data_IF_512176228447
#
_entry.id   IF_512176228447
#
_cell.length_a   1.000
_cell.length_b   1.000
_cell.length_c   1.000
_cell.angle_alpha   90.00
_cell.angle_beta   90.00
_cell.angle_gamma   90.00
#
_symmetry.space_group_name_H-M   'P 1'
#
loop_
_entity.id
_entity.type
_entity.pdbx_description
1 polymer ?
#
# COMPACT_ATOMS: atom_id res chain seq x y z
N UNK A 1 5.82 14.20 22.38
CA UNK A 1 5.60 13.21 21.71
C UNK A 1 6.48 12.29 22.38
N UNK A 2 5.89 11.22 22.63
CA UNK A 2 6.35 10.37 23.49
C UNK A 2 7.20 8.99 22.75
N UNK A 3 8.25 8.69 23.66
CA UNK A 3 9.53 7.82 22.99
C UNK A 3 8.27 6.44 22.82
N UNK A 4 7.35 6.24 23.59
CA UNK A 4 6.05 5.13 23.21
C UNK A 4 5.50 4.72 21.70
N UNK A 5 5.56 6.60 21.63
CA UNK A 5 4.88 6.28 19.98
C UNK A 5 6.04 5.89 18.98
N UNK A 6 6.55 6.65 19.28
CA UNK A 6 8.40 6.33 18.65
C UNK A 6 8.46 4.86 18.25
N UNK A 7 8.44 4.01 19.39
CA UNK A 7 8.86 3.06 19.47
C UNK A 7 7.67 1.85 19.08
N UNK A 8 6.19 1.99 18.92
CA UNK A 8 5.23 1.52 18.25
C UNK A 8 5.69 1.80 16.90
N UNK A 9 5.75 2.87 16.51
CA UNK A 9 5.50 3.25 14.79
C UNK A 9 7.57 2.51 14.64
N UNK A 10 8.21 1.98 15.61
CA UNK A 10 9.60 1.06 15.21
C UNK A 10 9.08 -0.40 14.87
N UNK A 11 7.78 -0.33 15.67
CA UNK A 11 7.74 -1.66 15.33
C UNK A 11 6.46 -2.25 14.50
N UNK A 12 6.08 -1.30 13.47
CA UNK A 12 5.03 -1.59 12.57
C UNK A 12 5.62 -2.61 11.72
N UNK A 13 4.24 -3.48 11.37
CA UNK A 13 4.88 -4.77 10.63
C UNK A 13 4.91 -4.20 8.93
N UNK A 14 4.94 -2.65 8.89
CA UNK A 14 4.99 -2.05 7.57
C UNK A 14 6.08 -1.35 7.38
N UNK A 15 7.57 -1.95 7.84
CA UNK A 15 8.81 -1.06 7.51
C UNK A 15 9.09 -0.72 6.84
N UNK A 16 9.46 0.47 5.65
CA UNK A 16 10.31 0.55 4.82
C UNK A 16 11.63 0.54 5.19
N UNK A 17 12.41 0.73 6.05
CA UNK A 17 13.65 0.68 6.42
C UNK A 17 13.82 -0.08 7.88
N UNK A 18 14.76 -1.08 7.51
CA UNK A 18 15.23 -2.74 8.87
C UNK A 18 16.77 -2.14 8.65
N UNK A 19 17.43 -2.30 9.95
CA UNK A 19 18.36 -1.93 10.39
C UNK A 19 18.91 -0.89 9.76
N UNK A 20 18.37 0.19 8.97
CA UNK A 20 19.15 1.05 8.56
C UNK A 20 19.29 1.04 6.97
N UNK A 21 19.11 0.01 6.32
CA UNK A 21 18.81 -0.28 5.46
C UNK A 21 16.99 -0.36 4.22
N UNK A 22 17.18 0.32 3.13
CA UNK A 22 16.02 -0.58 3.02
C UNK A 22 15.50 -1.69 2.53
N UNK A 23 13.71 -1.88 3.03
CA UNK A 23 13.73 -3.66 2.71
C UNK A 23 13.57 -4.24 1.85
N UNK A 24 14.24 -5.03 1.58
CA UNK A 24 14.49 -5.79 -0.07
C UNK A 24 12.88 -6.60 -0.36
N UNK A 25 12.34 -7.11 0.82
CA UNK A 25 11.09 -7.41 -0.07
C UNK A 25 9.99 -6.36 -0.15
N UNK A 26 10.07 -5.28 0.17
CA UNK A 26 9.08 -4.20 -0.70
C UNK A 26 9.95 -3.69 -1.85
N UNK A 27 11.32 -3.28 -2.12
CA UNK A 27 11.94 -3.44 -3.48
C UNK A 27 11.74 -4.15 -4.31
N UNK A 28 11.86 -5.78 -4.09
CA UNK A 28 11.56 -6.94 -4.81
C UNK A 28 9.79 -6.71 -5.61
N UNK A 29 8.46 -6.40 -4.40
CA UNK A 29 7.73 -6.14 -4.93
C UNK A 29 7.47 -4.79 -5.57
N UNK A 30 7.99 -3.82 -5.05
CA UNK A 30 8.03 -2.54 -6.33
C UNK A 30 8.19 -2.71 -7.83
N UNK A 31 9.81 -3.37 -7.66
CA UNK A 31 10.21 -3.47 -9.23
C UNK A 31 9.44 -4.97 -10.10
N UNK A 32 9.19 -5.54 -9.57
CA UNK A 32 8.09 -6.61 -10.26
C UNK A 32 6.80 -5.71 -10.36
N UNK A 33 6.14 -5.14 -9.32
CA UNK A 33 5.29 -4.93 -9.81
C UNK A 33 5.10 -3.94 -10.78
N UNK A 34 6.31 -2.72 -10.50
CA UNK A 34 6.52 -1.44 -11.96
C UNK A 34 6.72 -2.60 -13.28
N UNK A 35 7.55 -3.96 -13.43
CA UNK A 35 7.97 -4.58 -14.89
C UNK A 35 6.57 -4.99 -15.17
N UNK A 36 5.32 -5.22 -14.41
CA UNK A 36 4.20 -5.86 -15.33
C UNK A 36 3.10 -4.85 -15.36
N UNK A 37 3.39 -3.66 -14.86
CA UNK A 37 2.71 -2.21 -15.00
C UNK A 37 2.86 -2.23 -16.33
N UNK A 38 4.80 -1.97 -16.42
CA UNK A 38 4.59 -1.05 -17.83
C UNK A 38 4.81 -1.84 -19.08
N UNK A 39 4.93 -3.39 -18.52
CA UNK A 39 5.62 -4.28 -19.73
C UNK A 39 4.41 -5.00 -20.24
N UNK A 40 3.96 -5.67 -19.16
CA UNK A 40 2.52 -6.34 -19.64
C UNK A 40 1.41 -5.47 -19.44
N UNK A 41 0.60 -4.12 -18.67
CA UNK A 41 -0.44 -4.36 -18.77
C UNK A 41 -0.21 -2.68 -19.62
N UNK A 42 1.06 -2.06 -20.13
CA UNK A 42 1.39 -0.71 -20.50
C UNK A 42 0.90 0.37 -19.50
N UNK A 43 0.69 0.71 -18.65
CA UNK A 43 0.43 1.62 -17.91
C UNK A 43 1.46 2.75 -18.05
N UNK A 44 1.25 3.83 -18.33
CA UNK A 44 2.01 4.72 -18.42
C UNK A 44 2.38 5.13 -16.92
N UNK A 45 3.95 5.26 -16.88
CA UNK A 45 4.49 5.80 -14.83
C UNK A 45 3.48 6.69 -14.71
N UNK A 46 3.09 7.59 -15.44
CA UNK A 46 2.53 8.86 -14.72
C UNK A 46 1.20 8.25 -14.37
N UNK A 47 0.40 6.89 -14.06
CA UNK A 47 -1.01 6.86 -13.57
C UNK A 47 -0.96 5.49 -12.77
N UNK A 48 0.42 4.76 -12.75
CA UNK A 48 0.94 3.80 -12.17
C UNK A 48 0.97 3.73 -10.92
N UNK A 49 0.97 2.97 -9.86
CA UNK A 49 1.00 2.86 -8.50
C UNK A 49 2.70 2.66 -8.37
N UNK A 50 3.24 2.14 -9.47
CA UNK A 50 4.82 2.04 -9.37
C UNK A 50 5.66 3.46 -10.42
N UNK A 51 6.46 3.63 -9.69
CA UNK A 51 7.34 4.18 -10.89
C UNK A 51 8.75 3.99 -10.68
N UNK A 52 9.80 4.50 -11.99
CA UNK A 52 11.02 4.00 -11.69
C UNK A 52 12.49 4.99 -11.24
N UNK A 53 11.63 5.57 -9.79
CA UNK A 53 12.49 6.39 -9.15
C UNK A 53 13.05 5.73 -8.03
N UNK A 54 13.63 6.65 -7.24
CA UNK A 54 14.54 6.43 -6.37
C UNK A 54 14.01 4.82 -5.44
N UNK A 55 14.90 3.85 -5.20
CA UNK A 55 14.63 2.89 -4.55
C UNK A 55 14.17 3.15 -2.85
N UNK A 56 14.30 4.24 -2.29
CA UNK A 56 13.52 4.26 -1.33
C UNK A 56 12.42 4.74 -1.49
N UNK A 57 11.28 5.50 -2.79
CA UNK A 57 10.01 5.44 -3.18
C UNK A 57 9.69 4.53 -3.38
N UNK A 58 10.68 3.38 -4.19
CA UNK A 58 9.68 2.13 -4.99
C UNK A 58 10.11 1.11 -3.46
N UNK A 59 10.72 1.37 -2.41
CA UNK A 59 10.64 0.84 -0.91
C UNK A 59 9.10 1.10 -0.54
N UNK A 60 9.27 2.50 -0.38
CA UNK A 60 7.33 3.13 0.49
C UNK A 60 6.33 2.26 -0.85
N UNK A 61 6.40 2.38 -2.34
CA UNK A 61 5.08 1.88 -3.07
C UNK A 61 5.35 0.57 -2.89
N UNK A 62 6.01 -0.07 -2.55
CA UNK A 62 5.84 -1.52 -2.04
C UNK A 62 5.07 -1.89 -1.16
N UNK A 63 5.42 -1.19 -0.36
CA UNK A 63 4.99 -1.45 1.19
C UNK A 63 3.42 -1.00 1.04
N UNK A 64 3.01 0.30 0.35
CA UNK A 64 1.57 0.72 0.26
C UNK A 64 1.22 -0.08 -0.32
N UNK A 65 1.42 -1.20 -1.54
CA UNK A 65 0.65 -1.92 -2.18
C UNK A 65 0.59 -3.02 -1.18
N UNK A 66 1.34 -3.37 -0.81
CA UNK A 66 1.39 -4.67 0.36
C UNK A 66 -0.06 -4.49 0.83
N UNK A 67 0.27 -3.49 1.98
CA UNK A 67 -1.04 -3.00 2.98
C UNK A 67 -1.96 -2.84 1.97
N UNK A 68 -2.25 -2.44 1.15
CA UNK A 68 -3.88 -2.22 0.07
C UNK A 68 -4.12 -3.81 -0.17
N UNK A 69 -3.18 -4.37 -0.85
CA UNK A 69 -3.41 -6.05 -1.20
C UNK A 69 -4.18 -6.82 0.37
N UNK A 70 -3.60 -6.34 1.63
CA UNK A 70 -4.21 -7.01 2.69
C UNK A 70 -5.36 -6.37 3.15
N UNK A 71 -5.58 -5.52 2.88
CA UNK A 71 -6.87 -4.95 3.11
C UNK A 71 -8.01 -5.27 2.15
N UNK A 72 -7.26 -5.72 1.14
CA UNK A 72 -7.98 -5.95 0.21
C UNK A 72 -8.52 -7.53 0.17
N UNK A 73 -7.84 -8.53 0.78
CA UNK A 73 -8.22 -9.62 1.32
C UNK A 73 -9.23 -9.96 2.34
N UNK A 74 -8.76 -8.91 3.39
CA UNK A 74 -9.45 -8.77 4.86
C UNK A 74 -10.67 -8.66 4.67
N UNK A 75 -11.19 -7.49 3.31
CA UNK A 75 -12.17 -6.93 3.30
C UNK A 75 -13.17 -8.07 2.59
N UNK A 76 -12.37 -8.65 1.87
CA UNK A 76 -12.87 -9.73 1.01
C UNK A 76 -13.71 -10.79 1.54
N UNK A 77 -12.58 -11.32 2.77
CA UNK A 77 -13.17 -12.44 3.74
C UNK A 77 -14.18 -11.92 4.39
N UNK A 78 -13.92 -10.94 5.72
CA UNK A 78 -15.21 -10.68 6.05
C UNK A 78 -16.55 -10.29 5.33
N UNK A 79 -16.57 -10.03 4.25
CA UNK A 79 -17.54 -9.73 3.53
C UNK A 79 -18.36 -11.14 3.13
N UNK A 80 -17.48 -12.13 2.55
CA UNK A 80 -17.91 -13.74 1.87
C UNK A 80 -18.43 -14.37 3.42
N UNK A 81 -17.59 -14.34 4.78
CA UNK A 81 -18.22 -14.52 5.72
C UNK A 81 -19.43 -13.74 6.24
N UNK A 82 -19.93 -12.48 6.65
CA UNK A 82 -21.02 -11.75 6.62
C UNK A 82 -22.18 -12.24 5.19
N UNK A 83 -21.94 -12.43 3.98
CA UNK A 83 -22.89 -13.35 3.05
C UNK A 83 -23.33 -14.81 3.75
N UNK A 84 -22.35 -15.39 3.78
CA UNK A 84 -22.25 -16.63 4.95
C UNK A 84 -23.49 -16.58 5.95
N UNK A 85 -23.61 -16.00 6.55
CA UNK A 85 -24.05 -15.85 7.85
C UNK A 85 -25.43 -15.22 7.31
N UNK A 86 -25.66 -14.20 6.69
CA UNK A 86 -26.79 -13.57 6.41
C UNK A 86 -27.67 -14.59 5.86
N UNK A 87 -26.83 -15.55 4.59
CA UNK A 87 -27.82 -16.73 3.72
C UNK A 87 -28.38 -17.61 4.99
N UNK A 88 -28.13 -17.93 6.55
CA UNK A 88 -28.96 -18.48 7.46
C UNK A 88 -29.66 -17.48 7.79
N UNK A 89 -29.39 -16.59 8.44
CA UNK A 89 -30.36 -15.73 9.47
C UNK A 89 -30.99 -15.02 8.73
N UNK A 90 -31.36 -14.47 7.58
CA UNK A 90 -32.38 -13.19 6.47
C UNK A 90 -31.54 -12.43 5.35
N UNK A 91 -33.00 -12.97 4.66
CA UNK A 91 -32.69 -12.94 3.06
C UNK A 91 -33.31 -11.78 2.46
N UNK A 92 -33.30 -9.97 3.36
CA UNK A 92 -34.05 -9.05 3.17
C UNK A 92 -32.90 -8.47 2.64
N UNK A 93 -31.49 -7.98 3.27
CA UNK A 93 -31.09 -7.04 3.17
C UNK A 93 -29.10 -6.77 2.00
N UNK A 94 -29.85 -7.68 1.76
CA UNK A 94 -28.56 -8.46 0.57
C UNK A 94 -28.01 -7.18 -0.37
N UNK A 95 -28.98 -6.33 -1.07
CA UNK A 95 -28.77 -5.74 -1.87
C UNK A 95 -27.61 -4.23 -1.69
N UNK A 96 -27.96 -3.74 -0.70
CA UNK A 96 -27.39 -2.51 0.23
C UNK A 96 -26.08 -2.90 0.56
N UNK A 97 -25.30 -4.45 1.21
CA UNK A 97 -24.78 -4.77 1.27
C UNK A 97 -23.46 -4.89 0.43
N UNK A 98 -24.07 -5.19 -0.75
CA UNK A 98 -23.50 -5.76 -2.03
C UNK A 98 -22.67 -4.30 -2.32
N UNK A 99 -23.87 -2.99 -2.52
CA UNK A 99 -23.18 -1.60 -2.79
C UNK A 99 -21.80 -1.45 -1.73
N UNK A 100 -22.49 -1.41 -0.08
CA UNK A 100 -21.17 -0.96 0.66
C UNK A 100 -20.35 -1.51 0.48
N UNK A 101 -20.06 -2.84 0.02
CA UNK A 101 -18.75 -3.63 0.24
C UNK A 101 -17.86 -3.35 -1.55
N UNK A 102 -19.22 -2.80 -2.61
CA UNK A 102 -18.28 -2.09 -3.59
C UNK A 102 -17.77 -0.74 -3.54
N UNK A 103 -18.27 0.27 -2.96
CA UNK A 103 -17.73 1.59 -2.26
C UNK A 103 -16.48 1.13 -1.37
N UNK A 104 -16.56 0.48 -0.44
CA UNK A 104 -15.33 -0.16 0.35
C UNK A 104 -13.84 -0.19 -0.15
N UNK A 105 -14.22 -1.13 -0.86
CA UNK A 105 -13.27 -2.10 -2.18
C UNK A 105 -13.03 -0.57 -2.60
N UNK A 106 -13.71 0.21 -3.65
CA UNK A 106 -13.15 1.43 -4.53
C UNK A 106 -12.43 2.27 -3.77
N UNK A 107 -12.70 2.57 -2.44
CA UNK A 107 -12.22 3.35 -1.44
C UNK A 107 -10.89 2.80 -0.89
N UNK A 108 -10.67 1.25 -0.75
CA UNK A 108 -9.38 1.07 -0.42
C UNK A 108 -8.49 0.46 -1.72
N UNK A 109 -8.26 1.08 -2.77
CA UNK A 109 -7.75 1.34 -3.75
C UNK A 109 -7.62 2.47 -4.40
N UNK A 110 -8.60 3.44 -4.06
CA UNK A 110 -8.84 4.83 -4.94
C UNK A 110 -7.78 5.55 -3.83
N UNK A 111 -8.19 5.48 -2.34
CA UNK A 111 -7.99 6.01 -1.76
C UNK A 111 -5.99 6.29 -1.77
N UNK A 112 -5.77 4.99 -1.41
CA UNK A 112 -3.78 4.99 -1.44
C UNK A 112 -3.71 5.35 -3.08
N UNK A 113 -4.03 5.06 -3.80
CA UNK A 113 -3.63 5.05 -5.32
C UNK A 113 -3.17 6.92 -5.37
N UNK A 114 -4.64 7.82 -4.99
CA UNK A 114 -4.50 9.07 -4.99
C UNK A 114 -3.94 10.11 -4.15
N UNK A 115 -3.32 9.43 -2.89
CA UNK A 115 -2.87 9.72 -2.30
C UNK A 115 -0.87 9.55 -2.15
N UNK A 116 -0.76 8.48 -3.33
CA UNK A 116 0.34 7.82 -3.49
C UNK A 116 1.15 8.91 -4.91
N UNK A 117 -0.55 9.44 -5.39
CA UNK A 117 -0.16 9.96 -6.74
C UNK A 117 -0.06 11.27 -6.47
N UNK A 118 -0.45 12.24 -5.26
CA UNK A 118 -0.29 13.34 -4.75
C UNK A 118 1.30 13.66 -3.68
N UNK A 119 1.78 12.43 -3.64
CA UNK A 119 2.96 12.33 -2.81
C UNK A 119 3.94 13.09 -2.85
N UNK A 120 4.63 14.18 -3.07
CA UNK A 120 5.42 15.24 -3.34
C UNK A 120 6.91 14.52 -3.38
N UNK A 121 6.82 13.17 -2.96
CA UNK A 121 8.43 12.52 -2.70
C UNK A 121 8.35 11.68 -4.40
N UNK A 122 7.47 12.12 -4.73
CA UNK A 122 7.29 11.45 -6.59
C UNK A 122 8.20 12.61 -7.22
N UNK A 123 8.65 13.78 -7.24
CA UNK A 123 9.52 14.77 -7.85
C UNK A 123 10.71 13.86 -8.22
N UNK A 124 10.91 14.25 -9.22
CA UNK A 124 12.65 14.16 -9.31
C UNK A 124 13.84 14.82 -8.45
N UNK A 125 13.54 15.69 -8.32
CA UNK A 125 14.08 17.07 -7.13
C UNK A 125 14.03 16.62 -5.68
N UNK A 126 13.11 15.45 -5.07
CA UNK A 126 12.84 15.18 -3.97
C UNK A 126 13.96 14.67 -2.95
N UNK A 127 14.51 15.73 -2.22
CA UNK A 127 15.52 15.42 -1.56
C UNK A 127 14.98 14.45 0.25
N UNK A 128 15.60 13.23 -0.05
CA UNK A 128 15.67 12.48 1.27
C UNK A 128 15.97 12.89 2.52
N UNK A 129 15.76 13.55 3.39
CA UNK A 129 16.37 14.42 4.65
C UNK A 129 16.93 13.65 5.39
N UNK A 130 16.87 12.02 5.30
CA UNK A 130 16.83 11.19 6.56
C UNK A 130 18.30 10.15 6.20
N UNK A 131 18.34 10.30 4.52
CA UNK A 131 19.44 9.15 3.90
C UNK A 131 20.19 10.04 4.16
N UNK A 132 21.63 8.58 4.16
CA UNK A 132 22.83 9.07 4.71
C UNK A 132 22.88 9.40 6.24
N UNK A 133 22.37 9.52 7.22
CA UNK A 133 22.62 10.07 8.46
C UNK A 133 23.54 8.93 8.80
N UNK A 134 23.42 7.58 8.51
CA UNK A 134 23.61 5.88 8.92
C UNK A 134 25.14 5.90 8.43
N UNK A 135 26.04 6.56 7.57
CA UNK A 135 27.11 6.99 7.14
C UNK A 135 28.02 7.86 7.87
N UNK A 136 28.56 7.37 9.46
CA UNK A 136 29.14 8.61 10.21
C UNK A 136 30.36 7.12 10.39
N UNK A 137 31.18 6.79 9.48
CA UNK A 137 32.40 6.34 10.23
C UNK A 137 32.69 7.48 11.66
#
# INVERSE_FOLDING_TARGET
>A
MDRLLRDKLRNAPFKEIIHGQLNPTYLAVAARGYHIQSSVLRIPDRYGWFTPGSPRLQCRQGAAMSFCLFLLVLLTALYGYTLYTLKYVHKRQTELMEWMFGISLAFVVLAPWLAMHHDPRRAPNYEWKDWGKGRKE
#
